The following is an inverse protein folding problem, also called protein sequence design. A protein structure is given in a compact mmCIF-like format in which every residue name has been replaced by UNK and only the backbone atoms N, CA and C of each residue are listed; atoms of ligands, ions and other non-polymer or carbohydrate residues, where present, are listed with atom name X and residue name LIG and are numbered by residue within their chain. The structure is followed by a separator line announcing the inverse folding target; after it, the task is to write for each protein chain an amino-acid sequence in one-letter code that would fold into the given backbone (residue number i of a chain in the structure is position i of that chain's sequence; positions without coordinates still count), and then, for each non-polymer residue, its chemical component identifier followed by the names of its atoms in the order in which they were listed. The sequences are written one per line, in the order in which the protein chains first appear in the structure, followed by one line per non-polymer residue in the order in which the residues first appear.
data_IF_023062479073
#
_entry.id   IF_023062479073
#
_cell.length_a   1.000
_cell.length_b   1.000
_cell.length_c   1.000
_cell.angle_alpha   90.00
_cell.angle_beta   90.00
_cell.angle_gamma   90.00
#
_symmetry.space_group_name_H-M   'P 1'
#
loop_
_entity.id
_entity.type
_entity.pdbx_description
1 polymer ?
#
# COMPACT_ATOMS: atom_id res chain seq x y z
N UNK A 1 21.20 6.07 -6.13
CA UNK A 1 21.70 5.55 -4.62
C UNK A 1 21.24 4.42 -4.07
N UNK A 2 21.17 2.76 -3.98
CA UNK A 2 20.41 2.08 -3.74
C UNK A 2 20.34 2.04 -1.88
N UNK A 3 19.03 1.98 -1.71
CA UNK A 3 18.42 2.33 -0.41
C UNK A 3 19.32 1.30 0.24
N UNK A 4 19.40 1.22 1.67
CA UNK A 4 19.83 -0.34 2.01
C UNK A 4 18.34 -0.71 2.41
N UNK A 5 17.81 -2.05 2.55
CA UNK A 5 16.91 -2.87 3.72
C UNK A 5 17.50 -3.76 4.16
N UNK A 6 16.74 -3.82 5.23
CA UNK A 6 17.23 -5.31 6.25
C UNK A 6 16.22 -6.72 5.71
N UNK A 7 16.57 -7.45 6.49
CA UNK A 7 15.57 -8.70 5.72
C UNK A 7 14.06 -8.45 5.81
N UNK A 8 13.57 -7.96 6.55
CA UNK A 8 12.03 -7.30 6.89
C UNK A 8 11.73 -6.23 5.53
N UNK A 9 12.40 -5.82 4.96
CA UNK A 9 11.94 -5.03 3.72
C UNK A 9 12.43 -3.33 4.58
N UNK A 10 12.40 -3.29 5.83
CA UNK A 10 12.86 -1.90 6.47
C UNK A 10 13.62 -1.23 6.02
N UNK A 11 13.46 0.26 5.43
CA UNK A 11 14.63 0.57 4.89
C UNK A 11 15.53 1.80 5.94
N UNK A 12 17.14 1.28 6.07
CA UNK A 12 18.22 1.88 6.72
C UNK A 12 18.92 3.10 6.08
N UNK A 13 18.94 4.25 6.56
CA UNK A 13 19.81 5.18 6.03
C UNK A 13 20.88 5.38 6.80
N UNK A 14 22.09 5.64 5.67
CA UNK A 14 23.65 6.13 5.99
C UNK A 14 23.86 7.38 6.30
N UNK A 15 24.64 7.74 6.86
CA UNK A 15 25.26 9.37 7.15
C UNK A 15 25.20 9.87 5.60
N UNK A 16 25.41 9.10 4.79
CA UNK A 16 25.21 9.97 2.77
C UNK A 16 24.28 9.92 3.16
N UNK A 17 23.02 9.40 3.01
CA UNK A 17 21.56 9.66 2.85
C UNK A 17 21.48 10.53 3.65
N UNK A 18 21.20 10.75 4.45
CA UNK A 18 20.95 11.54 5.68
C UNK A 18 21.43 13.00 5.06
N UNK A 19 22.77 13.43 4.98
CA UNK A 19 23.49 13.91 4.26
C UNK A 19 22.73 14.39 3.03
N UNK A 20 22.22 13.45 1.75
CA UNK A 20 21.94 14.07 0.48
C UNK A 20 19.94 14.51 0.81
N UNK A 21 19.40 13.85 1.86
CA UNK A 21 18.35 14.10 2.45
C UNK A 21 18.26 16.10 2.72
N UNK A 22 19.31 16.42 3.48
CA UNK A 22 19.17 17.71 4.25
C UNK A 22 19.49 18.28 3.08
N UNK A 23 21.01 18.56 1.80
CA UNK A 23 21.02 18.78 0.73
C UNK A 23 19.98 18.98 -0.58
N UNK A 24 18.99 18.45 -0.36
CA UNK A 24 17.94 18.16 -1.64
C UNK A 24 16.58 18.74 -0.91
N UNK A 25 16.98 19.69 0.54
CA UNK A 25 15.52 19.99 1.05
C UNK A 25 14.61 19.39 1.45
N UNK A 26 15.24 18.31 2.22
CA UNK A 26 14.31 17.55 3.00
C UNK A 26 14.60 17.29 4.37
N UNK A 27 15.31 17.96 5.10
CA UNK A 27 15.61 18.21 6.47
C UNK A 27 14.83 18.08 7.16
N UNK A 28 13.14 18.73 7.23
CA UNK A 28 12.15 18.47 8.13
C UNK A 28 12.02 16.59 8.20
N UNK A 29 12.35 15.46 7.70
CA UNK A 29 11.85 13.95 7.10
C UNK A 29 13.35 13.53 8.11
N UNK A 30 14.82 13.98 8.24
CA UNK A 30 15.54 13.45 8.50
C UNK A 30 15.25 12.74 10.24
N UNK A 31 13.99 13.23 10.79
CA UNK A 31 13.73 12.69 12.64
C UNK A 31 12.87 11.38 12.33
N UNK A 32 12.13 11.38 10.87
CA UNK A 32 11.35 10.16 10.81
C UNK A 32 11.81 8.80 10.07
N UNK A 33 12.61 9.17 9.65
CA UNK A 33 13.77 7.73 8.91
C UNK A 33 14.83 7.85 10.43
N UNK A 34 14.62 6.05 10.07
CA UNK A 34 15.74 4.98 10.82
C UNK A 34 17.44 5.18 10.42
N UNK A 35 18.27 5.82 10.96
CA UNK A 35 19.31 6.28 10.72
C UNK A 35 20.61 4.57 11.39
N UNK A 36 21.56 4.50 10.61
CA UNK A 36 22.95 3.41 10.77
C UNK A 36 22.84 3.97 12.30
N UNK A 37 22.99 3.33 13.24
CA UNK A 37 24.52 3.61 14.24
C UNK A 37 25.70 3.90 13.93
N UNK A 38 26.59 5.49 13.64
CA UNK A 38 27.55 5.76 14.02
C UNK A 38 27.75 6.88 15.23
N UNK A 39 29.01 6.79 15.42
CA UNK A 39 29.79 7.63 16.14
C UNK A 39 28.68 9.30 15.61
N UNK A 40 28.70 10.02 14.71
CA UNK A 40 28.97 10.78 13.63
C UNK A 40 26.86 11.11 14.50
N UNK A 41 26.32 10.11 14.18
CA UNK A 41 24.94 10.57 14.80
C UNK A 41 24.80 10.98 16.05
N UNK A 42 25.58 9.81 16.82
CA UNK A 42 25.93 10.12 18.56
C UNK A 42 26.23 11.30 18.88
N UNK A 43 26.95 12.11 18.38
CA UNK A 43 27.40 13.50 18.17
C UNK A 43 26.30 14.59 17.62
N UNK A 44 26.04 14.41 16.24
CA UNK A 44 24.17 14.91 16.37
C UNK A 44 23.43 15.06 17.21
N UNK A 45 22.85 13.92 17.67
CA UNK A 45 22.13 14.07 19.01
C UNK A 45 22.44 14.75 19.54
N UNK A 46 23.36 14.23 20.51
CA UNK A 46 23.84 15.28 21.69
C UNK A 46 23.48 16.72 21.32
N UNK A 47 24.20 17.19 19.75
CA UNK A 47 23.89 18.73 19.80
C UNK A 47 22.77 18.85 19.31
N UNK A 48 21.69 17.99 19.10
CA UNK A 48 20.49 18.32 18.84
C UNK A 48 19.40 18.58 20.48
N UNK A 49 19.88 17.39 21.26
CA UNK A 49 19.37 17.88 22.38
C UNK A 49 19.83 18.90 23.02
N UNK A 50 21.32 19.53 22.80
CA UNK A 50 21.51 20.34 23.78
C UNK A 50 20.66 21.94 23.31
N UNK A 51 20.07 21.79 22.03
CA UNK A 51 19.25 22.87 21.44
C UNK A 51 17.87 22.57 21.67
N UNK A 52 17.22 21.57 22.41
CA UNK A 52 16.20 22.01 22.71
C UNK A 52 15.45 21.58 21.44
N UNK A 53 16.07 20.52 20.10
CA UNK A 53 15.67 19.99 19.14
C UNK A 53 15.50 18.51 19.13
N UNK A 54 14.71 17.81 18.57
CA UNK A 54 14.69 16.05 17.87
C UNK A 54 15.44 15.40 18.24
N UNK A 55 16.34 14.44 18.61
CA UNK A 55 17.15 13.66 17.92
C UNK A 55 16.43 12.99 16.84
N UNK A 56 17.90 12.62 15.93
CA UNK A 56 17.18 11.39 14.90
C UNK A 56 17.20 9.99 15.48
N UNK A 57 16.33 8.96 14.46
CA UNK A 57 15.97 7.53 15.16
C UNK A 57 16.48 6.72 15.07
N UNK A 58 17.70 6.06 15.51
CA UNK A 58 18.51 4.77 15.48
C UNK A 58 17.87 3.90 14.89
N UNK A 59 18.32 3.37 14.18
CA UNK A 59 17.84 1.86 13.47
C UNK A 59 17.97 0.79 14.49
N UNK A 60 16.93 0.06 15.15
CA UNK A 60 16.92 -0.90 16.03
C UNK A 60 16.40 -2.68 15.13
N UNK A 61 17.24 -3.65 14.91
CA UNK A 61 16.34 -4.59 14.49
C UNK A 61 15.11 -5.12 15.22
N UNK A 62 14.24 -5.89 14.52
CA UNK A 62 13.58 -6.13 15.02
C UNK A 62 13.53 -7.81 15.17
N UNK A 63 13.40 -8.20 16.43
CA UNK A 63 13.29 -9.61 16.43
C UNK A 63 12.00 -10.57 15.86
N UNK A 64 11.88 -10.26 15.21
CA UNK A 64 10.21 -11.22 14.77
C UNK A 64 10.48 -11.69 13.11
N UNK A 65 9.83 -12.83 13.22
CA UNK A 65 9.96 -13.78 12.13
C UNK A 65 9.14 -13.06 11.08
N UNK A 66 9.76 -12.73 9.52
CA UNK A 66 9.06 -12.11 8.47
C UNK A 66 7.48 -12.91 8.35
N UNK A 67 6.91 -13.95 8.79
CA UNK A 67 5.49 -13.77 8.75
C UNK A 67 5.15 -13.05 10.18
N UNK A 68 5.27 -13.14 11.10
CA UNK A 68 4.54 -12.28 11.98
C UNK A 68 4.63 -10.77 11.45
N UNK A 69 5.62 -10.07 11.21
CA UNK A 69 5.92 -8.83 10.51
C UNK A 69 4.87 -8.50 9.50
N UNK A 70 5.28 -9.27 8.52
CA UNK A 70 4.12 -9.19 7.49
C UNK A 70 2.10 -9.39 7.76
N UNK A 71 2.32 -10.11 8.73
CA UNK A 71 0.69 -10.39 9.55
C UNK A 71 0.03 -9.04 10.27
N UNK A 72 1.41 -8.52 10.63
CA UNK A 72 1.15 -7.41 10.95
C UNK A 72 0.63 -5.90 10.09
N UNK A 73 1.72 -6.03 9.03
CA UNK A 73 1.73 -4.89 8.07
C UNK A 73 0.38 -4.87 7.30
N UNK A 74 -0.04 -6.60 6.98
CA UNK A 74 -1.46 -6.77 6.44
C UNK A 74 -2.60 -6.14 6.92
N UNK A 75 -2.86 -6.23 8.31
CA UNK A 75 -3.50 -5.43 9.44
C UNK A 75 -3.61 -4.22 9.10
N UNK A 76 -2.87 -3.94 9.59
CA UNK A 76 -2.35 -2.22 9.68
C UNK A 76 -1.83 -1.67 7.89
N UNK A 77 -3.32 -0.98 7.54
CA UNK A 77 -2.79 -0.11 5.69
C UNK A 77 -2.75 1.29 6.51
N UNK A 78 -1.78 1.99 5.53
CA UNK A 78 -1.54 3.28 5.56
C UNK A 78 -2.34 4.04 4.68
N UNK A 79 -3.24 4.00 5.07
CA UNK A 79 -4.75 5.15 4.66
C UNK A 79 -5.81 5.68 5.29
N UNK A 80 -5.95 6.64 4.78
CA UNK A 80 -7.27 7.60 6.40
C UNK A 80 -8.00 6.85 6.13
N UNK A 81 -8.80 7.47 7.65
CA UNK A 81 -9.93 6.52 8.39
C UNK A 81 -11.46 6.63 7.90
N UNK A 82 -11.61 7.15 6.87
CA UNK A 82 -12.88 7.49 5.98
C UNK A 82 -12.76 5.70 5.71
N UNK A 83 -11.28 5.63 4.49
CA UNK A 83 -11.36 4.40 3.61
C UNK A 83 -11.26 3.16 4.57
N UNK A 84 -10.69 2.76 6.01
CA UNK A 84 -10.39 1.94 6.81
C UNK A 84 -12.16 1.17 6.74
N UNK A 85 -12.98 2.06 6.98
CA UNK A 85 -14.75 1.82 7.43
C UNK A 85 -15.70 1.48 6.34
N UNK A 86 -15.28 1.33 4.76
CA UNK A 86 -15.66 1.47 3.75
C UNK A 86 -16.24 0.12 3.49
N UNK A 87 -17.56 -0.13 3.46
CA UNK A 87 -17.89 -1.36 2.93
C UNK A 87 -18.10 -1.72 1.47
N UNK A 88 -17.08 -3.13 1.32
CA UNK A 88 -16.15 -3.00 0.03
C UNK A 88 -17.74 -4.03 -1.10
N UNK A 89 -17.82 -4.94 -0.64
CA UNK A 89 -18.99 -5.43 -1.43
C UNK A 89 -20.19 -4.43 -2.10
N UNK A 90 -20.09 -3.61 -0.79
CA UNK A 90 -21.58 -2.63 -1.49
C UNK A 90 -20.89 -1.05 -2.53
N UNK A 91 -19.44 -1.18 -2.17
CA UNK A 91 -19.05 -0.16 -2.62
C UNK A 91 -19.14 -0.62 -4.30
N UNK A 92 -18.52 -1.84 -4.51
CA UNK A 92 -17.73 -2.83 -5.86
C UNK A 92 -19.06 -3.46 -6.50
N UNK A 93 -20.33 -3.97 -6.12
CA UNK A 93 -21.13 -4.03 -6.01
C UNK A 93 -22.40 -2.89 -6.47
N UNK A 94 -22.12 -2.10 -6.15
CA UNK A 94 -22.91 -0.18 -6.16
C UNK A 94 -22.38 0.10 -7.64
N UNK A 95 -21.30 -0.07 -8.01
CA UNK A 95 -20.85 0.53 -9.06
C UNK A 95 -21.22 -0.37 -10.27
N UNK A 96 -21.33 -1.36 -9.99
CA UNK A 96 -22.60 -2.17 -11.38
C UNK A 96 -23.67 -1.75 -11.71
N UNK A 97 -24.54 -1.23 -10.41
CA UNK A 97 -25.83 -1.08 -10.74
C UNK A 97 -26.30 0.84 -11.20
N UNK A 98 -24.95 1.23 -11.00
CA UNK A 98 -24.99 2.67 -11.54
C UNK A 98 -24.69 2.93 -13.38
N UNK A 99 -23.50 1.71 -13.43
CA UNK A 99 -23.78 1.60 -14.70
C UNK A 99 -24.93 0.68 -15.71
N UNK A 100 -25.92 1.23 -15.01
CA UNK A 100 -27.29 0.35 -15.63
C UNK A 100 -27.22 -0.99 -15.66
N UNK A 101 -26.51 -1.93 -15.03
CA UNK A 101 -26.35 -3.40 -15.11
C UNK A 101 -27.76 -3.60 -14.01
N UNK A 102 -28.45 -5.06 -14.45
CA UNK A 102 -29.03 -5.99 -13.34
C UNK A 102 -28.49 -6.28 -12.38
N UNK A 103 -28.91 -6.77 -10.84
CA UNK A 103 -28.19 -7.05 -9.93
C UNK A 103 -28.37 -9.08 -9.82
N UNK A 104 -28.65 -9.46 -11.48
CA UNK A 104 -29.00 -10.71 -11.59
C UNK A 104 -27.62 -11.19 -13.10
N UNK A 105 -26.93 -9.96 -13.21
CA UNK A 105 -26.21 -10.71 -14.42
C UNK A 105 -25.33 -11.39 -14.40
N UNK A 106 -24.51 -12.04 -15.43
CA UNK A 106 -23.06 -12.96 -14.96
C UNK A 106 -21.82 -11.82 -14.41
N UNK A 107 -21.36 -10.59 -14.60
CA UNK A 107 -20.82 -9.62 -14.06
C UNK A 107 -20.89 -9.30 -12.06
N UNK A 108 -22.39 -9.03 -12.35
CA UNK A 108 -22.72 -9.19 -10.87
C UNK A 108 -22.29 -10.57 -10.21
N UNK A 109 -22.71 -11.99 -10.88
CA UNK A 109 -22.32 -13.75 -9.94
C UNK A 109 -21.02 -13.52 -10.11
N UNK A 110 -20.01 -12.81 -10.82
CA UNK A 110 -18.40 -12.86 -10.88
C UNK A 110 -17.87 -12.28 -10.08
N UNK A 111 -18.33 -10.98 -10.00
CA UNK A 111 -17.89 -9.66 -8.83
C UNK A 111 -18.20 -10.58 -7.27
N UNK A 112 -19.22 -10.89 -7.02
CA UNK A 112 -19.88 -11.66 -6.10
C UNK A 112 -19.07 -12.58 -5.20
N UNK A 113 -18.68 -13.83 -6.52
CA UNK A 113 -17.44 -14.84 -6.04
C UNK A 113 -16.59 -14.50 -5.46
N UNK A 114 -15.95 -13.38 -7.11
CA UNK A 114 -14.71 -12.98 -6.34
C UNK A 114 -14.72 -12.54 -5.15
N UNK A 115 -15.49 -11.31 -4.80
CA UNK A 115 -15.45 -10.84 -3.49
C UNK A 115 -15.58 -11.50 -2.10
N UNK A 116 -16.12 -12.95 -2.35
CA UNK A 116 -16.56 -13.95 -1.25
C UNK A 116 -15.02 -14.16 -1.10
N UNK A 117 -14.31 -14.97 -2.06
CA UNK A 117 -12.58 -15.74 -2.31
C UNK A 117 -11.75 -14.68 -1.46
N UNK A 118 -12.02 -13.22 -1.73
CA UNK A 118 -11.01 -11.92 -0.81
C UNK A 118 -11.40 -12.51 0.38
N UNK A 119 -12.56 -12.01 0.62
CA UNK A 119 -13.04 -12.03 1.96
C UNK A 119 -12.42 -13.54 2.54
N UNK A 120 -12.54 -14.53 2.77
CA UNK A 120 -12.39 -15.91 2.95
C UNK A 120 -10.73 -15.50 3.10
N UNK A 121 -10.27 -14.67 2.19
CA UNK A 121 -8.46 -14.68 2.72
C UNK A 121 -7.82 -13.20 3.56
N UNK A 122 -9.45 -13.11 4.16
CA UNK A 122 -9.13 -11.72 5.06
C UNK A 122 -8.47 -10.23 4.00
N UNK A 123 -8.71 -10.44 3.07
CA UNK A 123 -7.96 -9.69 2.14
C UNK A 123 -9.22 -8.12 1.84
N UNK A 124 -9.99 -7.91 2.70
CA UNK A 124 -10.84 -6.84 2.65
C UNK A 124 -10.20 -5.26 2.69
N UNK A 125 -9.42 -5.55 3.67
CA UNK A 125 -8.50 -4.63 4.31
C UNK A 125 -7.35 -3.84 2.79
N UNK A 126 -7.31 -5.05 1.75
CA UNK A 126 -6.17 -4.51 0.68
C UNK A 126 -6.69 -4.36 -0.69
N UNK A 127 -8.52 -4.36 -0.44
CA UNK A 127 -9.39 -3.74 -1.01
C UNK A 127 -9.60 -2.80 -1.00
N UNK A 128 -9.73 -1.85 0.26
CA UNK A 128 -10.18 -0.68 0.69
C UNK A 128 -8.91 0.22 0.35
N UNK A 129 -8.05 -0.34 0.57
CA UNK A 129 -6.50 -0.16 0.12
C UNK A 129 -6.27 0.33 -1.38
N UNK A 130 -6.68 -0.57 -2.13
CA UNK A 130 -6.91 -0.72 -3.78
C UNK A 130 -7.69 0.98 -4.04
N UNK A 131 -9.10 0.71 -3.54
CA UNK A 131 -10.38 1.83 -3.39
C UNK A 131 -9.34 3.40 -3.40
N UNK A 132 -8.28 3.16 -1.88
CA UNK A 132 -8.27 4.43 -1.85
C UNK A 132 -6.99 5.45 -2.74
N UNK A 133 -5.92 4.07 -2.93
CA UNK A 133 -5.18 4.28 -4.24
C UNK A 133 -4.93 5.15 -5.53
N UNK A 134 -6.78 4.39 -5.57
CA UNK A 134 -7.05 4.59 -7.19
C UNK A 134 -7.95 5.87 -7.04
N UNK A 135 -8.49 6.39 -5.73
CA UNK A 135 -9.20 7.26 -5.78
C UNK A 135 -8.20 8.64 -5.50
N UNK A 136 -7.18 8.23 -4.69
CA UNK A 136 -5.63 9.51 -4.40
C UNK A 136 -4.96 9.68 -5.91
N UNK A 137 -4.88 8.80 -6.72
CA UNK A 137 -4.74 8.77 -7.93
C UNK A 137 -5.49 9.98 -9.01
N UNK A 138 -6.54 9.44 -8.91
CA UNK A 138 -7.58 10.28 -9.75
C UNK A 138 -7.72 11.96 -9.47
N UNK A 139 -7.54 12.18 -7.87
CA UNK A 139 -8.05 13.29 -7.59
C UNK A 139 -6.67 14.00 -7.44
N UNK A 140 -5.62 13.99 -7.50
CA UNK A 140 -4.20 14.18 -7.79
C UNK A 140 -3.74 14.24 -9.49
N UNK A 141 -4.57 13.37 -10.48
CA UNK A 141 -4.53 14.26 -11.69
C UNK A 141 -3.42 13.02 -12.38
N UNK A 142 -2.50 11.59 -11.28
CA UNK A 142 -1.46 10.76 -11.65
C UNK A 142 -2.05 10.08 -12.40
N UNK A 143 -1.47 9.39 -13.22
CA UNK A 143 -1.92 8.88 -14.23
C UNK A 143 -0.50 7.22 -14.25
N UNK A 144 -1.93 5.89 -14.06
CA UNK A 144 -1.25 4.91 -13.88
C UNK A 144 -1.59 3.93 -15.32
N UNK A 145 -0.75 2.76 -14.97
CA UNK A 145 -0.61 1.44 -16.74
C UNK A 145 -1.85 0.54 -16.22
N UNK A 146 -2.43 0.60 -17.60
CA UNK A 146 -3.58 0.18 -17.51
C UNK A 146 -4.13 -1.21 -17.36
N UNK A 147 -2.95 -2.08 -16.25
CA UNK A 147 -2.95 -3.57 -16.24
C UNK A 147 -2.03 -4.37 -16.76
N UNK A 148 -1.08 -5.28 -15.79
CA UNK A 148 -0.10 -5.87 -15.70
C UNK A 148 -0.52 -7.13 -15.24
N UNK A 149 0.12 -8.20 -15.24
CA UNK A 149 0.33 -9.47 -14.27
C UNK A 149 -1.00 -10.24 -14.41
N UNK A 150 -0.84 -11.27 -13.30
CA UNK A 150 -2.64 -11.86 -12.88
C UNK A 150 -3.18 -11.24 -12.51
N UNK A 151 -3.62 -9.78 -11.45
CA UNK A 151 -4.40 -9.27 -11.19
C UNK A 151 -5.43 -8.43 -12.14
N UNK A 152 -5.10 -8.29 -13.59
CA UNK A 152 -6.04 -8.22 -14.87
C UNK A 152 -6.40 -9.33 -15.20
N UNK A 153 -7.09 -10.02 -14.05
CA UNK A 153 -8.20 -11.68 -14.43
C UNK A 153 -9.31 -10.81 -13.06
N UNK A 154 -8.97 -10.07 -12.12
CA UNK A 154 -10.10 -10.04 -11.49
C UNK A 154 -11.01 -8.71 -11.80
N UNK A 155 -11.92 -9.10 -11.71
CA UNK A 155 -12.91 -8.36 -12.24
C UNK A 155 -13.59 -7.34 -11.10
N UNK A 156 -13.47 -7.81 -9.70
CA UNK A 156 -13.06 -6.51 -8.68
C UNK A 156 -12.36 -5.59 -8.63
N UNK A 157 -11.03 -5.87 -9.28
CA UNK A 157 -10.31 -4.63 -9.46
C UNK A 157 -10.33 -3.49 -10.56
N UNK A 158 -10.78 -4.64 -11.78
CA UNK A 158 -11.52 -3.51 -12.77
C UNK A 158 -12.43 -2.88 -12.40
N UNK A 159 -13.62 -3.55 -11.58
CA UNK A 159 -14.43 -2.55 -10.95
C UNK A 159 -14.34 -1.19 -9.84
N UNK A 160 -13.01 -1.17 -9.00
CA UNK A 160 -12.39 -0.53 -8.48
C UNK A 160 -11.84 0.71 -8.83
N UNK A 161 -11.27 0.46 -10.69
CA UNK A 161 -10.28 0.84 -11.51
C UNK A 161 -9.23 0.47 -11.30
N UNK A 162 -8.52 -0.20 -10.61
CA UNK A 162 -6.60 -0.55 -10.45
C UNK A 162 -6.51 -0.75 -11.93
N UNK A 163 -7.27 -1.64 -12.80
CA UNK A 163 -6.93 -1.55 -14.00
C UNK A 163 -8.52 -1.14 -15.52
N UNK A 164 -8.09 -1.47 -16.52
CA UNK A 164 -8.41 -1.03 -17.63
C UNK A 164 -9.55 -2.15 -18.77
N UNK A 165 -8.72 -3.26 -18.02
CA UNK A 165 -8.80 -4.53 -18.72
C UNK A 165 -10.03 -5.26 -18.04
N UNK A 166 -11.31 -5.53 -19.17
CA UNK A 166 -12.37 -6.24 -18.79
C UNK A 166 -12.42 -7.78 -18.80
N UNK A 167 -11.99 -8.58 -17.08
CA UNK A 167 -11.55 -10.16 -17.31
C UNK A 167 -12.63 -10.56 -17.79
N UNK A 168 -13.76 -10.71 -18.06
CA UNK A 168 -15.05 -11.57 -18.45
C UNK A 168 -15.35 -11.13 -20.35
N UNK A 169 -14.92 -10.21 -20.46
CA UNK A 169 -14.44 -10.16 -22.47
C UNK A 169 -13.48 -11.07 -22.28
N UNK A 170 -12.42 -11.22 -22.26
CA UNK A 170 -11.54 -11.98 -22.24
C UNK A 170 -11.59 -12.75 -21.53
N UNK A 171 -12.10 -13.60 -20.85
CA UNK A 171 -12.52 -15.33 -20.43
C UNK A 171 -11.29 -15.23 -19.56
N UNK A 172 -11.19 -14.34 -19.03
CA UNK A 172 -9.61 -14.50 -17.82
C UNK A 172 -10.31 -15.34 -16.43
N UNK A 173 -9.64 -16.12 -16.03
CA UNK A 173 -9.83 -17.13 -15.02
C UNK A 173 -8.80 -16.31 -13.42
N UNK A 174 -10.19 -15.73 -12.98
CA UNK A 174 -9.79 -15.05 -11.12
C UNK A 174 -8.91 -15.83 -10.20
N UNK A 175 -9.12 -17.33 -10.83
CA UNK A 175 -8.87 -18.35 -9.87
C UNK A 175 -7.31 -18.52 -9.76
N UNK A 176 -6.70 -17.88 -11.20
CA UNK A 176 -4.73 -17.74 -11.75
C UNK A 176 -4.51 -16.81 -11.04
N UNK A 177 -5.33 -15.54 -10.54
CA UNK A 177 -4.44 -14.59 -9.82
C UNK A 177 -4.92 -14.84 -8.09
N UNK A 178 -5.84 -15.48 -7.38
CA UNK A 178 -6.40 -15.62 -6.24
C UNK A 178 -5.66 -17.05 -6.21
N UNK A 179 -4.48 -17.61 -6.39
CA UNK A 179 -4.38 -18.75 -6.36
C UNK A 179 -3.61 -19.22 -4.68
#
# INVERSE_FOLDING_TARGET
MLMKTDELGIPRFSNKDLIDMIYTGHSDKCHVVLCDQSDDIDKFNEAMEEQGMNPLQKYIPLDVDQKTFDGVCQGEWFMPEEYKTIHVEQYVLGRLITDGYKAQGPEYRRAFEELQEFKKRGMDNLLRYMIYMVDFMRENSIVWGVGRGSSVASYVLYLIGVHRINSIQYGLDWREFLR
#
